data_IF_992300282722
#
_entry.id   IF_992300282722
#
_cell.length_a   1.000
_cell.length_b   1.000
_cell.length_c   1.000
_cell.angle_alpha   90.00
_cell.angle_beta   90.00
_cell.angle_gamma   90.00
#
_symmetry.space_group_name_H-M   'P 1'
#
loop_
_entity.id
_entity.type
_entity.pdbx_description
1 polymer ?
#
# COMPACT_ATOMS: atom_id res chain seq x y z
N UNK A 1 1.57 7.40 2.89
CA UNK A 1 2.30 5.55 3.72
C UNK A 1 3.65 5.55 3.16
N UNK A 2 4.42 5.54 3.72
CA UNK A 2 5.65 5.03 3.11
C UNK A 2 6.44 3.89 3.87
N UNK A 3 7.82 3.33 3.53
CA UNK A 3 7.70 2.25 4.12
C UNK A 3 7.05 1.31 5.00
N UNK A 4 6.65 0.32 4.29
CA UNK A 4 5.84 -1.01 4.40
C UNK A 4 6.53 -2.30 4.39
N UNK A 5 7.53 -2.30 3.26
CA UNK A 5 8.12 -3.36 2.51
C UNK A 5 7.52 -4.22 2.12
N UNK A 6 7.71 -5.46 1.64
CA UNK A 6 7.03 -6.42 1.42
C UNK A 6 5.70 -6.41 2.31
N UNK A 7 4.65 -6.53 1.85
CA UNK A 7 3.07 -6.64 2.31
C UNK A 7 2.27 -7.14 1.71
N UNK A 8 1.25 -7.35 2.33
CA UNK A 8 -0.20 -7.38 1.18
C UNK A 8 -1.49 -6.23 2.19
N UNK A 9 -2.22 -5.54 1.35
CA UNK A 9 -2.99 -4.78 1.94
C UNK A 9 -4.09 -5.21 3.03
N UNK A 10 -4.41 -6.37 3.07
CA UNK A 10 -5.31 -7.09 3.97
C UNK A 10 -6.66 -7.25 3.37
N UNK A 11 -7.06 -6.83 1.87
CA UNK A 11 -7.59 -7.33 0.83
C UNK A 11 -8.01 -8.36 0.30
N UNK A 12 -9.30 -8.96 -0.24
CA UNK A 12 -8.85 -9.82 -1.20
C UNK A 12 -8.20 -9.95 -2.56
N UNK A 13 -9.17 -8.57 -3.38
CA UNK A 13 -8.31 -8.23 -4.34
C UNK A 13 -7.97 -6.06 -4.10
N UNK A 14 -7.00 -6.27 -5.21
CA UNK A 14 -6.83 -5.09 -4.90
C UNK A 14 -6.53 -4.80 -6.54
N UNK A 15 -6.56 -3.40 -6.66
CA UNK A 15 -6.06 -2.75 -8.21
C UNK A 15 -5.02 -1.66 -7.86
N UNK A 16 -4.11 -1.74 -8.74
CA UNK A 16 -3.57 0.31 -8.48
C UNK A 16 -3.39 0.58 -10.09
N UNK A 17 -3.63 1.59 -10.31
CA UNK A 17 -3.99 2.42 -11.55
C UNK A 17 -2.71 3.81 -11.43
N UNK A 18 -2.36 3.52 -12.31
CA UNK A 18 -0.76 4.87 -12.28
C UNK A 18 -2.10 5.63 -13.25
N UNK A 19 -1.99 6.51 -13.01
CA UNK A 19 -2.80 7.96 -13.35
C UNK A 19 -2.19 9.06 -14.27
N UNK A 20 -0.67 9.10 -13.44
CA UNK A 20 -0.05 9.92 -13.64
C UNK A 20 0.86 9.42 -13.70
N UNK A 21 2.22 10.08 -14.58
CA UNK A 21 3.79 9.95 -14.15
C UNK A 21 4.42 10.93 -15.00
N UNK A 22 5.55 12.17 -14.12
CA UNK A 22 5.85 13.05 -14.41
C UNK A 22 7.25 13.41 -13.79
N UNK A 23 8.51 13.32 -14.73
CA UNK A 23 9.54 13.52 -14.08
C UNK A 23 10.30 12.78 -13.46
N UNK A 24 10.20 11.40 -12.88
CA UNK A 24 10.37 10.30 -11.85
C UNK A 24 11.01 9.13 -12.76
N UNK A 25 12.16 8.35 -12.11
CA UNK A 25 12.22 6.84 -12.16
C UNK A 25 11.96 6.36 -11.37
N UNK A 26 12.45 5.23 -11.78
CA UNK A 26 11.49 3.67 -10.43
C UNK A 26 10.34 3.52 -10.30
N UNK A 27 10.24 3.42 -8.75
CA UNK A 27 8.72 3.01 -8.68
C UNK A 27 8.39 1.62 -9.36
N UNK A 28 9.23 0.90 -9.61
CA UNK A 28 8.77 -0.81 -9.88
C UNK A 28 8.22 -0.98 -9.06
N UNK A 29 7.37 -1.84 -9.41
CA UNK A 29 6.37 -3.06 -8.81
C UNK A 29 7.18 -4.47 -9.01
N UNK A 30 6.97 -4.86 -7.51
CA UNK A 30 7.28 -6.36 -7.46
C UNK A 30 6.73 -7.04 -6.88
N UNK A 31 6.09 -8.57 -6.98
CA UNK A 31 5.10 -9.58 -6.77
C UNK A 31 5.32 -11.01 -6.13
N UNK A 32 5.37 -11.06 -5.26
CA UNK A 32 6.30 -11.98 -4.49
C UNK A 32 5.45 -13.13 -3.58
N UNK A 33 5.89 -14.57 -3.43
CA UNK A 33 5.01 -15.47 -3.11
C UNK A 33 5.60 -15.46 -1.26
N UNK A 34 6.62 -14.80 -1.26
CA UNK A 34 7.00 -14.85 0.25
C UNK A 34 7.31 -13.64 0.86
N UNK A 35 7.05 -13.11 2.07
CA UNK A 35 7.30 -11.65 3.00
C UNK A 35 8.58 -11.30 2.93
N UNK A 36 9.66 -12.43 2.65
CA UNK A 36 11.13 -12.30 2.66
C UNK A 36 11.83 -11.17 0.81
N UNK A 37 10.88 -11.61 -0.15
CA UNK A 37 11.11 -11.07 -0.99
C UNK A 37 12.08 -12.13 -1.88
N UNK A 38 12.15 -13.44 -1.05
CA UNK A 38 13.22 -14.56 -1.77
C UNK A 38 12.36 -15.11 -3.27
N UNK A 39 11.18 -15.31 -3.62
CA UNK A 39 10.40 -15.83 -4.67
C UNK A 39 9.75 -14.80 -5.41
N UNK A 40 9.84 -13.81 -6.34
CA UNK A 40 9.29 -13.57 -7.43
C UNK A 40 8.68 -14.35 -7.60
N UNK A 41 6.92 -13.69 -8.38
CA UNK A 41 6.43 -14.37 -8.98
C UNK A 41 6.64 -14.14 -10.13
N UNK A 42 7.04 -12.65 -10.53
CA UNK A 42 6.91 -12.47 -12.02
C UNK A 42 8.39 -11.10 -12.13
N UNK A 43 9.27 -10.56 -13.26
CA UNK A 43 10.14 -10.01 -12.71
C UNK A 43 9.54 -8.28 -12.75
N UNK A 44 10.04 -7.45 -12.18
CA UNK A 44 9.85 -6.19 -11.53
C UNK A 44 9.42 -5.45 -12.90
N UNK A 45 8.72 -4.69 -12.86
CA UNK A 45 7.64 -3.97 -13.96
C UNK A 45 7.39 -2.63 -13.52
N UNK A 46 8.04 -1.44 -14.41
CA UNK A 46 6.89 -0.34 -14.45
C UNK A 46 5.82 -0.41 -15.05
N UNK A 47 4.83 0.54 -14.05
CA UNK A 47 2.93 0.76 -14.52
C UNK A 47 3.58 1.92 -15.08
N UNK A 48 3.46 2.64 -16.21
CA UNK A 48 3.26 3.54 -17.02
C UNK A 48 1.55 4.43 -16.78
N UNK A 49 1.62 5.48 -17.21
CA UNK A 49 0.70 6.18 -17.54
C UNK A 49 -0.85 5.45 -17.89
N UNK A 50 -1.70 5.50 -17.47
CA UNK A 50 -3.45 4.59 -17.99
C UNK A 50 -2.95 2.92 -17.63
N UNK A 51 -1.78 2.42 -17.11
CA UNK A 51 -1.68 0.99 -16.69
C UNK A 51 -2.11 0.90 -15.73
N UNK A 52 -2.90 -0.53 -15.73
CA UNK A 52 -3.02 -1.05 -14.01
C UNK A 52 -2.59 -1.86 -13.81
N UNK A 53 -2.11 -2.65 -12.51
CA UNK A 53 -1.79 -4.00 -12.01
C UNK A 53 -3.38 -4.47 -11.18
N UNK A 54 -3.76 -5.45 -11.41
CA UNK A 54 -4.45 -6.25 -10.77
C UNK A 54 -4.01 -7.45 -9.84
N UNK A 55 -4.00 -7.69 -8.55
CA UNK A 55 -3.99 -9.13 -7.74
C UNK A 55 -4.79 -9.25 -7.38
N UNK A 56 -4.72 -10.73 -6.65
CA UNK A 56 -4.90 -11.26 -5.68
C UNK A 56 -4.41 -11.09 -4.25
N UNK A 57 -4.94 -9.79 -3.36
CA UNK A 57 -4.25 -9.23 -2.41
C UNK A 57 -4.12 -10.73 -0.99
N UNK A 58 -4.89 -11.07 -1.27
CA UNK A 58 -5.18 -12.52 -0.40
C UNK A 58 -4.24 -13.90 -0.47
N UNK A 59 -3.37 -13.70 -1.86
CA UNK A 59 -2.38 -14.45 -1.97
C UNK A 59 -1.07 -14.18 -2.15
N UNK A 60 -0.68 -12.63 -2.56
CA UNK A 60 0.16 -12.50 -2.99
C UNK A 60 0.94 -11.56 -2.01
N UNK A 61 2.27 -11.31 -2.06
CA UNK A 61 2.83 -10.27 -1.20
C UNK A 61 2.96 -9.08 -2.48
N UNK A 62 3.13 -7.96 -2.33
CA UNK A 62 3.42 -7.01 -3.16
C UNK A 62 4.60 -5.66 -2.46
N UNK A 63 5.43 -5.20 -3.07
CA UNK A 63 6.13 -4.06 -2.97
C UNK A 63 6.70 -2.96 -4.24
N UNK A 64 6.67 -2.09 -4.17
CA UNK A 64 7.23 -0.88 -4.87
C UNK A 64 8.40 -0.20 -4.34
N UNK A 65 9.43 -0.36 -5.69
CA UNK A 65 10.45 -0.14 -5.34
C UNK A 65 10.57 2.03 -5.23
N UNK A 66 11.50 2.51 -4.20
CA UNK A 66 11.70 3.61 -4.16
C UNK A 66 12.00 4.71 -5.47
N UNK A 67 11.13 5.57 -5.51
CA UNK A 67 10.74 6.91 -6.90
C UNK A 67 11.78 7.70 -6.61
N UNK A 68 12.04 8.25 -7.36
CA UNK A 68 13.82 9.40 -7.48
C UNK A 68 12.76 10.16 -8.45
N UNK A 69 13.16 11.45 -8.13
CA UNK A 69 13.19 12.38 -9.30
C UNK A 69 14.43 11.96 -10.43
N UNK A 70 13.61 12.59 -11.94
CA UNK A 70 14.74 12.23 -12.85
C UNK A 70 15.49 14.06 -12.99
N UNK A 71 16.71 13.33 -13.20
CA UNK A 71 17.51 14.90 -13.75
C UNK A 71 17.18 15.73 -15.20
N UNK A 72 17.13 16.35 -15.79
CA UNK A 72 17.43 17.51 -14.64
C UNK A 72 17.11 18.69 -13.83
N UNK A 73 15.10 17.99 -13.39
CA UNK A 73 14.14 18.46 -12.99
C UNK A 73 14.30 18.22 -11.52
N UNK A 74 13.57 19.30 -10.98
CA UNK A 74 13.63 19.53 -9.20
C UNK A 74 12.81 18.76 -8.54
N UNK A 75 11.82 18.53 -9.15
CA UNK A 75 10.39 17.61 -8.81
C UNK A 75 9.81 16.83 -9.81
N UNK A 76 9.17 15.73 -8.81
CA UNK A 76 8.23 14.55 -10.09
C UNK A 76 7.25 14.01 -9.46
N UNK A 77 6.15 13.58 -9.77
CA UNK A 77 5.10 13.43 -9.45
C UNK A 77 4.88 11.47 -9.41
N UNK A 78 4.23 11.01 -9.24
CA UNK A 78 3.23 9.59 -9.55
C UNK A 78 2.08 9.68 -8.89
N UNK A 79 1.00 10.13 -9.69
CA UNK A 79 -0.30 9.87 -9.34
C UNK A 79 -0.86 8.32 -9.27
N UNK A 80 -1.09 7.95 -8.66
CA UNK A 80 -2.04 6.30 -8.31
C UNK A 80 -3.06 6.30 -7.60
N UNK A 81 -4.43 5.55 -8.27
CA UNK A 81 -5.52 4.83 -7.89
C UNK A 81 -5.42 3.61 -7.20
N UNK A 82 -5.62 3.61 -6.20
CA UNK A 82 -5.78 2.09 -5.46
C UNK A 82 -7.49 2.18 -5.12
N UNK A 83 -7.58 0.79 -5.23
CA UNK A 83 -8.92 0.04 -4.97
C UNK A 83 -8.96 -1.01 -4.37
N UNK A 84 -9.86 -1.18 -3.77
CA UNK A 84 -9.81 -2.60 -2.86
C UNK A 84 -10.86 -3.52 -2.53
N UNK A 85 -10.83 -4.31 -2.58
CA UNK A 85 -12.35 -5.33 -2.41
C UNK A 85 -12.20 -6.23 -1.74
N UNK A 86 -13.45 -6.45 -0.57
CA UNK A 86 -14.44 -6.14 -0.29
C UNK A 86 -14.37 -4.64 0.35
N UNK A 87 -14.52 -3.56 0.42
CA UNK A 87 -14.66 -2.41 0.78
C UNK A 87 -15.24 -2.41 2.47
N UNK A 88 -15.88 -3.64 2.64
CA UNK A 88 -16.82 -3.27 4.15
C UNK A 88 -15.83 -3.82 5.28
N UNK A 89 -14.49 -4.30 4.98
CA UNK A 89 -13.54 -4.81 5.98
C UNK A 89 -12.58 -3.49 6.79
N UNK A 90 -12.46 -2.43 5.29
CA UNK A 90 -12.10 -0.94 5.91
C UNK A 90 -12.99 -0.18 6.23
N UNK A 91 -14.42 0.20 5.88
CA UNK A 91 -15.04 1.15 6.42
C UNK A 91 -15.80 0.19 7.92
N UNK A 92 -15.58 -1.11 8.08
CA UNK A 92 -15.98 -1.26 9.35
C UNK A 92 -14.93 -1.55 10.58
N UNK A 93 -13.55 -0.93 9.81
CA UNK A 93 -12.10 -1.72 10.75
C UNK A 93 -12.41 -2.64 11.30
N UNK A 94 -12.89 -3.97 10.76
CA UNK A 94 -12.99 -4.87 10.66
C UNK A 94 -11.89 -5.74 10.49
N UNK A 95 -11.02 -6.52 10.91
CA UNK A 95 -9.86 -7.38 10.12
C UNK A 95 -10.40 -8.26 8.41
N UNK A 96 -10.06 -8.15 7.73
CA UNK A 96 -10.40 -8.87 6.52
C UNK A 96 -10.03 -10.75 6.85
N UNK A 97 -11.22 -11.28 6.95
CA UNK A 97 -11.17 -13.13 7.50
C UNK A 97 -10.51 -13.90 6.11
N UNK A 98 -10.77 -13.30 5.33
CA UNK A 98 -9.87 -13.84 3.77
C UNK A 98 -8.76 -13.62 3.56
N UNK A 99 -7.98 -12.58 4.26
CA UNK A 99 -6.54 -12.41 4.34
C UNK A 99 -5.62 -12.60 5.67
N UNK A 100 -5.45 -13.60 5.54
CA UNK A 100 -4.29 -13.93 7.06
C UNK A 100 -3.02 -13.57 6.58
N UNK A 101 -2.34 -13.14 5.52
CA UNK A 101 -0.97 -12.81 4.75
C UNK A 101 -0.55 -11.84 5.65
N UNK A 102 0.57 -11.83 6.41
CA UNK A 102 1.25 -10.90 7.28
C UNK A 102 1.94 -9.33 6.62
N UNK A 103 2.16 -8.47 7.03
CA UNK A 103 2.98 -7.44 6.82
C UNK A 103 4.36 -7.68 7.39
N UNK A 104 4.87 -6.88 6.61
CA UNK A 104 6.06 -6.77 7.45
C UNK A 104 6.25 -6.03 8.52
N UNK A 105 6.59 -6.17 9.38
CA UNK A 105 6.67 -5.48 11.02
C UNK A 105 7.53 -4.12 10.77
N UNK A 106 6.62 -2.97 10.90
CA UNK A 106 7.15 -1.94 11.01
C UNK A 106 7.68 -1.56 12.41
N UNK A 107 8.64 -0.99 12.48
CA UNK A 107 9.01 -0.25 13.43
C UNK A 107 7.50 0.39 14.65
N UNK A 108 7.20 0.23 15.92
CA UNK A 108 5.88 1.18 16.78
C UNK A 108 6.23 2.53 16.17
N UNK A 109 7.64 2.97 16.42
CA UNK A 109 7.56 4.30 16.63
C UNK A 109 7.08 5.27 14.70
N UNK A 110 7.28 3.95 13.97
CA UNK A 110 6.44 4.36 12.15
C UNK A 110 5.07 3.94 11.93
N UNK A 111 4.60 3.22 13.00
CA UNK A 111 3.03 3.05 13.06
C UNK A 111 2.06 4.26 12.82
N UNK A 112 1.33 4.55 12.28
CA UNK A 112 0.27 5.35 12.15
C UNK A 112 -0.61 4.91 13.65
N UNK A 113 -0.24 6.12 14.83
CA UNK A 113 -0.85 5.88 16.11
C UNK A 113 -2.86 6.27 15.83
N UNK A 114 -3.26 5.08 15.88
CA UNK A 114 -4.68 5.06 16.30
C UNK A 114 -4.80 5.82 17.62
N UNK A 115 -5.10 7.25 17.63
CA UNK A 115 -5.54 8.22 18.89
C UNK A 115 -6.83 7.82 18.99
N UNK A 116 -6.92 5.67 19.82
CA UNK A 116 -7.64 6.21 20.93
C UNK A 116 -7.73 6.53 22.02
N UNK A 117 -8.03 8.04 21.79
CA UNK A 117 -8.01 8.54 23.10
C UNK A 117 -9.59 9.07 23.63
N UNK A 118 -10.14 8.18 24.13
CA UNK A 118 -11.76 8.18 24.78
C UNK A 118 -11.47 9.55 25.30
N UNK A 119 -12.63 10.37 24.43
CA UNK A 119 -13.16 11.90 24.93
C UNK A 119 -13.16 11.80 26.25
N UNK A 120 -12.42 12.16 26.91
CA UNK A 120 -12.62 12.53 28.48
C UNK A 120 -13.11 13.85 28.35
N UNK A 121 -14.21 14.57 28.29
CA UNK A 121 -14.90 15.57 29.05
C UNK A 121 -16.24 15.80 27.87
N UNK A 122 -16.94 15.07 28.83
CA UNK A 122 -18.51 15.52 28.70
C UNK A 122 -19.08 15.34 29.88
N UNK A 123 -19.01 15.86 30.66
CA UNK A 123 -20.20 16.67 31.83
C UNK A 123 -20.27 18.18 31.42
N UNK A 124 -21.45 17.86 31.13
CA UNK A 124 -22.50 18.87 30.97
C UNK A 124 -22.73 20.16 32.09
N UNK A 125 -22.75 21.53 32.18
CA UNK A 125 -22.79 21.96 33.18
C UNK A 125 -24.34 21.66 33.70
N UNK A 126 -24.60 21.56 34.85
CA UNK A 126 -26.03 21.99 35.41
C UNK A 126 -26.73 23.32 35.27
#
# INVERSE_FOLDING_TARGET
>A
MTGQGIHSDGADRAILVCLERENIRGAENAIYADLKGRRALIDPFLLGEGQALLWHDNQVFHWVAPAQVEPPYSQGTRTVLIAHYPAIHYLSGKVNPNNSLGTSKVSKSKRLRYQNTPCQDCTSPT
#
